data_IF_868686477379
#
_entry.id   IF_868686477379
#
_cell.length_a   1.000
_cell.length_b   1.000
_cell.length_c   1.000
_cell.angle_alpha   90.00
_cell.angle_beta   90.00
_cell.angle_gamma   90.00
#
_symmetry.space_group_name_H-M   'P 1'
#
loop_
_entity.id
_entity.type
_entity.pdbx_description
1 polymer ?
#
# COMPACT_ATOMS: atom_id res chain seq x y z
N UNK A 1 -32.17 -47.92 -79.85
CA UNK A 1 -33.87 -47.74 -80.50
C UNK A 1 -34.47 -47.02 -79.26
N UNK A 2 -35.39 -45.79 -79.54
CA UNK A 2 -35.85 -45.36 -78.81
C UNK A 2 -36.13 -45.12 -77.29
N UNK A 3 -35.43 -43.95 -76.81
CA UNK A 3 -36.05 -42.52 -76.61
C UNK A 3 -37.63 -42.73 -75.70
N UNK A 4 -37.94 -42.21 -74.50
CA UNK A 4 -38.87 -41.82 -74.25
C UNK A 4 -38.70 -40.53 -72.68
N UNK A 5 -38.54 -39.31 -72.64
CA UNK A 5 -38.65 -38.35 -71.77
C UNK A 5 -39.63 -38.45 -71.46
N UNK A 6 -39.25 -38.36 -69.82
CA UNK A 6 -40.63 -37.84 -68.77
C UNK A 6 -40.33 -36.90 -67.94
N UNK A 7 -40.89 -35.28 -68.46
CA UNK A 7 -40.80 -34.55 -68.07
C UNK A 7 -41.77 -34.42 -66.58
N UNK A 8 -41.21 -33.70 -65.56
CA UNK A 8 -41.65 -34.19 -63.85
C UNK A 8 -41.46 -32.62 -63.47
N UNK A 9 -42.75 -32.00 -63.76
CA UNK A 9 -42.79 -30.85 -62.98
C UNK A 9 -43.20 -31.27 -61.83
N UNK A 10 -41.33 -30.78 -60.46
CA UNK A 10 -42.32 -30.12 -59.14
C UNK A 10 -42.50 -29.10 -58.66
N UNK A 11 -43.88 -28.58 -58.80
CA UNK A 11 -44.06 -27.64 -57.84
C UNK A 11 -43.60 -27.08 -56.79
N UNK A 12 -42.52 -26.60 -56.57
CA UNK A 12 -42.02 -26.19 -55.24
C UNK A 12 -42.79 -25.33 -54.32
N UNK A 13 -43.17 -25.34 -53.73
CA UNK A 13 -44.24 -24.41 -52.87
C UNK A 13 -42.96 -23.55 -51.94
N UNK A 14 -42.68 -22.31 -52.15
CA UNK A 14 -42.27 -21.33 -51.15
C UNK A 14 -42.59 -21.09 -50.08
N UNK A 15 -42.79 -21.91 -48.87
CA UNK A 15 -43.11 -21.10 -47.50
C UNK A 15 -41.74 -20.38 -47.28
N UNK A 16 -42.78 -18.89 -47.12
CA UNK A 16 -41.72 -18.23 -46.49
C UNK A 16 -41.84 -18.24 -44.81
N UNK A 17 -40.43 -18.48 -44.41
CA UNK A 17 -39.74 -18.80 -43.01
C UNK A 17 -39.29 -17.25 -42.53
N UNK A 18 -40.26 -16.48 -42.55
CA UNK A 18 -39.46 -15.17 -41.88
C UNK A 18 -39.23 -15.27 -40.60
N UNK A 19 -37.50 -15.76 -40.70
CA UNK A 19 -36.86 -15.21 -39.53
C UNK A 19 -36.14 -13.63 -39.03
N UNK A 20 -37.39 -13.78 -37.74
CA UNK A 20 -36.66 -12.61 -37.34
C UNK A 20 -35.26 -12.79 -36.62
N UNK A 21 -34.44 -11.59 -37.15
CA UNK A 21 -33.19 -11.58 -36.93
C UNK A 21 -33.35 -10.76 -35.44
N UNK A 22 -33.42 -11.89 -34.78
CA UNK A 22 -32.88 -10.60 -33.25
C UNK A 22 -31.72 -9.74 -33.58
N UNK A 23 -32.06 -8.55 -33.67
CA UNK A 23 -30.83 -7.42 -33.47
C UNK A 23 -29.94 -8.03 -32.01
N UNK A 24 -29.01 -8.57 -32.39
CA UNK A 24 -28.08 -8.76 -31.44
C UNK A 24 -27.45 -7.11 -31.18
N UNK A 25 -27.84 -6.35 -30.00
CA UNK A 25 -27.34 -5.27 -30.03
C UNK A 25 -25.93 -5.39 -29.76
N UNK A 26 -25.16 -4.75 -31.09
CA UNK A 26 -24.04 -4.34 -31.16
C UNK A 26 -22.87 -4.02 -29.59
N UNK A 27 -22.53 -5.05 -29.59
CA UNK A 27 -21.68 -4.65 -27.92
C UNK A 27 -20.64 -3.35 -28.21
N UNK A 28 -20.75 -2.33 -27.75
CA UNK A 28 -19.91 -1.25 -27.69
C UNK A 28 -18.39 -1.75 -28.08
N UNK A 29 -18.14 -1.69 -29.09
CA UNK A 29 -16.39 -1.52 -29.79
C UNK A 29 -15.89 -0.52 -28.54
N UNK A 30 -15.02 -1.17 -27.95
CA UNK A 30 -13.75 -0.25 -27.22
C UNK A 30 -13.02 0.76 -28.36
N UNK A 31 -13.52 1.89 -28.14
CA UNK A 31 -12.62 2.50 -28.89
C UNK A 31 -11.17 3.08 -28.26
N UNK A 32 -10.43 3.50 -28.76
CA UNK A 32 -9.31 3.51 -28.15
C UNK A 32 -9.00 3.82 -26.70
N UNK A 33 -7.59 3.66 -26.24
CA UNK A 33 -7.30 3.38 -24.93
C UNK A 33 -7.27 4.49 -24.06
N UNK A 34 -8.39 4.85 -23.74
CA UNK A 34 -9.10 5.75 -22.75
C UNK A 34 -8.02 5.46 -21.59
N UNK A 35 -7.04 6.28 -21.39
CA UNK A 35 -5.75 6.62 -20.51
C UNK A 35 -6.87 6.95 -19.45
N UNK A 36 -6.82 6.67 -18.24
CA UNK A 36 -7.16 7.18 -16.75
C UNK A 36 -6.44 8.70 -16.75
N UNK A 37 -7.69 9.81 -17.39
CA UNK A 37 -7.68 11.11 -17.31
C UNK A 37 -8.11 12.04 -16.03
N UNK A 38 -7.13 12.33 -14.89
CA UNK A 38 -7.45 12.84 -13.41
C UNK A 38 -8.25 14.25 -14.55
N UNK A 39 -9.37 14.21 -13.39
CA UNK A 39 -10.21 15.42 -13.74
C UNK A 39 -10.00 16.92 -13.63
N UNK A 40 -8.93 16.75 -12.43
CA UNK A 40 -8.16 17.99 -11.98
C UNK A 40 -6.74 17.41 -11.69
N UNK A 41 -5.49 17.55 -12.95
CA UNK A 41 -4.39 16.73 -12.43
C UNK A 41 -3.47 17.41 -11.80
N UNK A 42 -3.40 18.77 -11.56
CA UNK A 42 -2.80 19.05 -10.70
C UNK A 42 -3.28 18.61 -9.00
N UNK A 43 -3.98 18.16 -9.02
CA UNK A 43 -4.72 17.82 -7.30
C UNK A 43 -5.12 16.90 -7.40
N UNK A 44 -4.15 15.62 -8.31
CA UNK A 44 -4.18 14.65 -8.09
C UNK A 44 -2.73 13.93 -7.20
N UNK A 45 -2.92 12.79 -6.82
CA UNK A 45 -2.42 12.41 -5.75
C UNK A 45 -0.54 12.07 -6.38
N UNK A 46 0.40 12.40 -5.65
CA UNK A 46 1.78 12.20 -6.55
C UNK A 46 2.25 11.14 -6.03
N UNK A 47 2.71 10.17 -6.93
CA UNK A 47 3.68 8.94 -6.53
C UNK A 47 4.61 8.77 -6.02
N UNK A 48 5.37 8.21 -4.66
CA UNK A 48 5.79 8.11 -4.27
C UNK A 48 7.00 7.49 -5.26
N UNK A 49 8.24 7.85 -5.29
CA UNK A 49 9.48 7.45 -5.97
C UNK A 49 10.72 6.75 -4.95
N UNK A 50 10.74 5.60 -5.27
CA UNK A 50 12.14 4.83 -4.33
C UNK A 50 12.93 4.10 -5.50
N UNK A 51 14.44 4.71 -5.34
CA UNK A 51 14.84 3.74 -6.42
C UNK A 51 15.72 1.82 -5.29
N UNK A 52 15.30 1.15 -6.10
CA UNK A 52 15.59 0.19 -5.53
C UNK A 52 16.65 -0.85 -6.20
N UNK A 53 17.70 -1.27 -5.26
CA UNK A 53 18.59 -2.27 -5.82
C UNK A 53 17.83 -3.65 -5.84
N UNK A 54 17.90 -4.43 -7.21
CA UNK A 54 17.19 -5.31 -7.55
C UNK A 54 18.32 -6.72 -7.17
N UNK A 55 19.20 -6.47 -6.80
CA UNK A 55 20.51 -7.36 -6.52
C UNK A 55 20.61 -7.86 -4.65
N UNK A 56 19.43 -7.09 -4.32
CA UNK A 56 19.08 -7.52 -2.69
C UNK A 56 17.83 -7.28 -2.16
N UNK A 57 17.18 -8.23 -0.99
CA UNK A 57 16.04 -7.49 -0.69
C UNK A 57 15.88 -6.24 0.04
N UNK A 58 14.63 -5.76 -0.30
CA UNK A 58 14.67 -4.30 0.27
C UNK A 58 12.95 -4.40 0.49
N UNK A 59 13.16 -3.48 1.42
CA UNK A 59 11.68 -3.22 2.31
C UNK A 59 11.40 -2.08 2.81
N UNK A 60 10.22 -1.15 2.06
CA UNK A 60 9.89 0.20 2.29
C UNK A 60 8.43 0.41 2.74
N UNK A 61 8.99 0.80 4.35
CA UNK A 61 7.55 1.63 5.13
C UNK A 61 7.30 2.87 4.35
N UNK A 62 6.22 2.53 3.64
CA UNK A 62 5.44 3.64 2.95
C UNK A 62 4.91 4.89 4.38
N UNK A 63 4.68 6.39 3.59
CA UNK A 63 3.93 7.16 4.59
C UNK A 63 2.47 6.82 4.55
N UNK A 64 1.98 6.26 4.02
CA UNK A 64 0.71 5.94 3.86
C UNK A 64 0.42 4.51 5.46
N UNK A 65 1.46 3.78 5.50
CA UNK A 65 1.65 2.85 6.51
C UNK A 65 1.48 2.03 5.84
N UNK A 66 1.46 1.55 4.31
CA UNK A 66 1.51 0.64 3.96
C UNK A 66 3.22 -0.21 4.15
N UNK A 67 3.47 -1.34 3.67
CA UNK A 67 4.78 -2.06 3.67
C UNK A 67 4.87 -2.85 2.56
N UNK A 68 5.97 -2.41 1.69
CA UNK A 68 6.10 -3.23 0.16
C UNK A 68 7.55 -3.76 0.28
N UNK A 69 7.27 -5.25 0.39
CA UNK A 69 9.14 -5.78 0.07
C UNK A 69 9.27 -6.09 -1.00
N UNK A 70 10.11 -5.78 -1.59
CA UNK A 70 10.32 -6.49 -2.82
C UNK A 70 12.39 -7.05 -2.90
N UNK A 71 11.79 -8.75 -3.24
CA UNK A 71 12.42 -9.72 -3.03
C UNK A 71 14.36 -9.18 -4.39
N UNK A 72 15.37 -9.65 -3.89
CA UNK A 72 16.12 -9.38 -5.30
C UNK A 72 15.61 -10.39 -6.70
N UNK A 73 16.13 -9.72 -7.41
CA UNK A 73 15.57 -10.37 -8.52
C UNK A 73 14.26 -10.34 -8.97
N UNK A 74 13.59 -8.89 -8.21
CA UNK A 74 12.17 -9.14 -8.41
C UNK A 74 11.61 -8.53 -9.71
N UNK A 75 12.32 -7.98 -10.90
CA UNK A 75 12.10 -7.52 -12.26
C UNK A 75 12.49 -7.61 -13.43
N UNK A 76 11.89 -8.23 -14.05
CA UNK A 76 12.02 -8.60 -15.52
C UNK A 76 12.17 -7.25 -16.53
N UNK A 77 13.05 -7.34 -17.46
CA UNK A 77 12.99 -6.64 -18.73
C UNK A 77 11.72 -7.20 -20.36
N UNK A 78 11.63 -6.56 -20.50
CA UNK A 78 10.20 -6.98 -22.18
C UNK A 78 10.88 -8.38 -22.40
N UNK A 79 12.17 -9.03 -22.24
CA UNK A 79 12.51 -10.04 -23.04
C UNK A 79 12.64 -10.92 -21.67
N UNK A 80 12.02 -10.79 -20.55
CA UNK A 80 11.88 -11.82 -19.41
C UNK A 80 13.31 -12.01 -18.60
N UNK A 81 14.28 -10.96 -19.15
CA UNK A 81 15.83 -11.60 -18.54
C UNK A 81 15.59 -10.16 -16.76
N UNK A 82 16.24 -11.38 -15.95
CA UNK A 82 16.81 -10.65 -14.78
C UNK A 82 16.98 -9.00 -15.02
N UNK A 83 16.61 -7.96 -14.33
CA UNK A 83 17.32 -6.90 -14.45
C UNK A 83 18.28 -6.60 -12.54
N UNK A 84 19.52 -5.94 -13.17
CA UNK A 84 20.49 -6.21 -11.87
C UNK A 84 20.60 -4.46 -11.78
N UNK A 85 20.33 -3.46 -12.56
CA UNK A 85 20.86 -1.91 -12.50
C UNK A 85 19.48 -1.65 -11.94
N UNK A 86 19.87 -0.18 -10.92
CA UNK A 86 18.59 0.05 -10.09
C UNK A 86 17.46 0.21 -11.06
N UNK A 87 16.21 0.22 -10.13
CA UNK A 87 15.19 0.17 -10.55
C UNK A 87 14.38 1.27 -10.13
N UNK A 88 13.52 2.17 -10.25
CA UNK A 88 12.67 2.94 -10.35
C UNK A 88 10.97 2.63 -9.29
N UNK A 89 10.52 2.46 -8.25
CA UNK A 89 9.54 1.90 -8.34
C UNK A 89 8.85 2.98 -7.84
N UNK A 90 7.78 2.95 -8.25
CA UNK A 90 6.35 4.33 -8.01
C UNK A 90 5.29 3.78 -7.09
N UNK A 91 5.02 4.29 -6.58
CA UNK A 91 3.79 3.60 -5.31
C UNK A 91 3.03 4.73 -4.44
N UNK A 92 1.14 4.78 -4.96
CA UNK A 92 0.90 5.92 -3.94
C UNK A 92 -0.69 4.78 -3.48
N UNK A 93 -1.12 5.24 -2.69
CA UNK A 93 -2.57 4.96 -1.70
C UNK A 93 -3.77 5.84 -2.52
N UNK A 94 -4.52 5.21 -2.27
CA UNK A 94 -6.19 5.88 -2.32
C UNK A 94 -7.13 5.37 -0.87
N UNK A 95 -7.22 6.46 -0.52
CA UNK A 95 -7.66 5.82 0.83
C UNK A 95 -9.27 6.69 0.93
N UNK A 96 -10.06 7.14 -0.18
CA UNK A 96 -11.40 7.90 -0.20
C UNK A 96 -11.58 8.13 -1.32
N UNK A 97 -13.06 8.35 -1.77
CA UNK A 97 -13.93 8.62 -2.82
C UNK A 97 -12.99 9.91 -3.37
N UNK A 98 -12.59 10.83 -2.82
CA UNK A 98 -11.87 12.06 -3.13
C UNK A 98 -10.56 11.89 -4.27
N UNK A 99 -9.34 10.86 -3.68
CA UNK A 99 -8.50 10.08 -4.17
C UNK A 99 -8.72 9.77 -5.23
N UNK A 100 -9.35 8.61 -5.10
CA UNK A 100 -10.07 7.92 -6.41
C UNK A 100 -10.28 8.95 -7.56
N UNK A 101 -11.25 9.65 -7.09
CA UNK A 101 -11.99 10.71 -8.21
C UNK A 101 -11.06 11.51 -9.03
N UNK A 102 -9.98 12.12 -7.96
CA UNK A 102 -9.04 12.83 -8.18
C UNK A 102 -7.43 12.29 -9.96
N UNK A 103 -7.30 10.97 -9.23
CA UNK A 103 -6.74 9.89 -10.21
C UNK A 103 -7.87 9.31 -11.44
N UNK A 104 -8.90 9.92 -11.42
CA UNK A 104 -9.70 9.56 -12.61
C UNK A 104 -10.06 7.87 -12.93
N UNK A 105 -9.97 7.20 -11.46
CA UNK A 105 -9.73 5.74 -11.45
C UNK A 105 -11.52 5.34 -11.23
N UNK A 106 -12.00 4.40 -12.71
CA UNK A 106 -13.60 4.12 -13.00
C UNK A 106 -13.90 3.13 -11.73
N UNK A 107 -14.97 3.06 -10.59
CA UNK A 107 -15.03 2.32 -9.97
C UNK A 107 -16.46 1.51 -10.12
N UNK A 108 -17.07 1.91 -11.41
CA UNK A 108 -17.78 1.36 -12.33
C UNK A 108 -17.51 -0.55 -12.47
N UNK A 109 -18.24 -1.94 -12.28
CA UNK A 109 -17.76 -2.85 -12.42
C UNK A 109 -19.27 -3.68 -12.95
N UNK A 110 -18.63 -4.74 -13.87
CA UNK A 110 -19.32 -5.59 -14.83
C UNK A 110 -19.54 -6.70 -14.10
N UNK A 111 -20.26 -7.34 -13.54
CA UNK A 111 -20.55 -8.81 -13.03
C UNK A 111 -20.07 -9.41 -14.28
N UNK A 112 -19.86 -11.26 -14.00
CA UNK A 112 -20.24 -12.04 -14.87
C UNK A 112 -21.67 -12.34 -15.58
N UNK A 113 -22.82 -11.59 -15.05
CA UNK A 113 -24.62 -11.72 -15.18
C UNK A 113 -24.45 -10.63 -15.55
N UNK A 114 -23.58 -9.71 -16.40
CA UNK A 114 -23.79 -8.41 -17.03
C UNK A 114 -24.28 -6.96 -16.02
N UNK A 115 -24.55 -7.02 -14.54
CA UNK A 115 -25.33 -6.21 -13.66
C UNK A 115 -24.29 -5.46 -13.78
N UNK A 116 -24.17 -4.46 -13.72
CA UNK A 116 -23.72 -3.03 -13.15
C UNK A 116 -23.25 -2.66 -11.93
N UNK A 117 -21.96 -2.50 -11.30
CA UNK A 117 -22.08 -2.42 -9.93
C UNK A 117 -21.29 -1.26 -9.54
N UNK A 118 -20.69 -0.96 -8.50
CA UNK A 118 -20.24 0.34 -8.11
C UNK A 118 -19.06 -0.59 -6.35
N UNK A 119 -18.06 -0.06 -6.61
CA UNK A 119 -16.94 -0.73 -5.38
C UNK A 119 -17.15 -0.21 -4.55
N UNK A 120 -17.36 -0.61 -3.35
CA UNK A 120 -16.84 -0.22 -2.45
C UNK A 120 -15.74 -0.47 -1.96
N UNK A 121 -14.42 0.06 -1.45
CA UNK A 121 -13.31 0.62 -1.21
C UNK A 121 -12.98 0.12 0.27
N UNK A 122 -12.30 -1.02 0.56
CA UNK A 122 -11.16 -1.35 1.97
C UNK A 122 -10.44 -0.76 1.67
N UNK A 123 -9.74 -0.46 0.24
CA UNK A 123 -8.12 0.27 -0.23
C UNK A 123 -8.06 0.06 -1.52
N UNK A 124 -7.13 1.31 -1.86
CA UNK A 124 -6.53 0.89 -3.39
C UNK A 124 -4.87 1.56 -3.31
N UNK A 125 -4.46 1.22 -4.18
CA UNK A 125 -2.78 1.67 -4.44
C UNK A 125 -2.27 1.10 -5.84
N UNK A 126 -1.70 1.91 -6.39
CA UNK A 126 -1.00 2.00 -7.60
C UNK A 126 0.29 1.71 -7.76
N UNK A 127 1.00 0.86 -8.01
CA UNK A 127 2.64 0.59 -8.04
C UNK A 127 3.07 0.25 -9.51
N UNK A 128 4.11 0.88 -9.85
CA UNK A 128 4.12 0.40 -11.05
C UNK A 128 5.89 0.72 -10.71
N UNK A 129 7.03 0.41 -12.11
CA UNK A 129 8.36 0.12 -12.11
C UNK A 129 9.30 0.70 -13.42
N UNK A 130 10.14 1.33 -13.11
CA UNK A 130 11.01 1.38 -14.51
C UNK A 130 12.34 1.58 -14.52
N UNK A 131 13.17 0.70 -15.17
CA UNK A 131 14.37 0.73 -15.71
C UNK A 131 14.79 1.68 -16.82
N UNK A 132 15.57 2.57 -16.39
CA UNK A 132 16.30 3.68 -17.39
C UNK A 132 15.11 4.35 -18.41
N UNK A 133 14.06 4.52 -17.51
CA UNK A 133 12.73 4.97 -18.10
C UNK A 133 11.76 4.18 -18.98
N UNK A 134 11.88 2.82 -19.43
CA UNK A 134 11.67 1.93 -19.61
C UNK A 134 10.90 0.90 -18.49
N UNK A 135 9.14 0.83 -19.05
CA UNK A 135 8.91 0.10 -18.02
C UNK A 135 9.30 -1.66 -17.72
N UNK A 136 9.53 -2.25 -16.50
CA UNK A 136 9.57 -3.45 -16.60
C UNK A 136 8.45 -4.32 -15.94
N UNK A 137 8.32 -5.52 -15.56
CA UNK A 137 7.89 -6.58 -15.77
C UNK A 137 8.21 -7.00 -14.29
N UNK A 138 7.09 -7.73 -13.24
CA UNK A 138 7.19 -7.97 -12.18
C UNK A 138 7.50 -10.07 -12.41
N UNK A 139 8.93 -10.14 -11.77
CA UNK A 139 9.25 -11.56 -11.75
C UNK A 139 8.34 -12.92 -11.36
N UNK A 140 7.66 -13.60 -11.61
CA UNK A 140 7.11 -14.28 -11.37
C UNK A 140 6.81 -15.51 -10.01
N UNK A 141 8.67 -15.48 -9.84
CA UNK A 141 8.92 -16.21 -9.59
C UNK A 141 9.46 -15.72 -7.50
N UNK A 142 9.81 -14.50 -7.94
CA UNK A 142 10.15 -13.38 -7.06
C UNK A 142 9.17 -12.30 -6.97
N UNK A 143 8.22 -12.29 -6.52
CA UNK A 143 6.84 -11.36 -6.48
C UNK A 143 7.24 -10.63 -5.25
N UNK A 144 7.07 -9.29 -5.77
CA UNK A 144 6.89 -8.01 -4.81
C UNK A 144 5.39 -8.24 -4.11
N UNK A 145 5.75 -8.53 -3.04
CA UNK A 145 4.67 -8.29 -1.84
C UNK A 145 4.05 -6.93 -0.75
N UNK A 146 2.76 -6.58 -1.22
CA UNK A 146 2.42 -5.34 -0.44
C UNK A 146 1.68 -5.34 0.57
N UNK A 147 1.68 -4.74 1.55
CA UNK A 147 0.74 -5.10 3.16
C UNK A 147 0.52 -3.73 2.74
N UNK A 148 -0.76 -3.80 2.31
CA UNK A 148 -1.66 -2.43 1.93
C UNK A 148 -2.29 -1.86 3.11
N UNK A 149 -2.15 -0.73 3.99
CA UNK A 149 -2.65 -0.36 4.82
C UNK A 149 -4.59 -0.42 4.31
N UNK A 150 -5.04 -0.72 5.73
CA UNK A 150 -6.74 -0.84 5.28
C UNK A 150 -7.50 -0.40 6.80
N UNK A 151 -8.80 0.40 6.59
CA UNK A 151 -9.56 1.09 7.71
C UNK A 151 -10.56 0.17 8.14
N UNK A 152 -10.58 -0.94 6.88
CA UNK A 152 -11.81 -1.99 7.74
C UNK A 152 -10.78 -3.22 7.56
N UNK A 153 -11.50 -4.41 8.71
CA UNK A 153 -11.17 -5.62 8.77
C UNK A 153 -12.02 -6.24 8.52
N UNK A 154 -13.28 -5.77 7.83
CA UNK A 154 -14.17 -7.09 7.07
C UNK A 154 -13.73 -7.57 6.11
N UNK A 155 -13.92 -8.84 5.86
CA UNK A 155 -13.21 -10.23 5.00
C UNK A 155 -14.56 -10.01 3.96
N UNK A 156 -15.39 -9.10 3.41
CA UNK A 156 -16.23 -9.15 2.20
C UNK A 156 -15.22 -8.73 0.69
N UNK A 157 -14.17 -8.05 0.99
CA UNK A 157 -13.60 -7.84 0.20
C UNK A 157 -12.74 -8.44 -1.04
N UNK A 158 -12.78 -8.41 -2.11
CA UNK A 158 -12.21 -9.10 -2.66
C UNK A 158 -10.59 -8.36 -3.82
N UNK A 159 -9.94 -8.79 -4.32
CA UNK A 159 -8.83 -7.98 -4.84
C UNK A 159 -8.84 -8.07 -6.41
N UNK A 160 -9.38 -6.87 -6.76
CA UNK A 160 -9.37 -6.35 -8.52
C UNK A 160 -7.94 -5.40 -8.86
N UNK A 161 -7.63 -5.76 -10.11
CA UNK A 161 -6.67 -5.01 -10.62
C UNK A 161 -6.81 -4.46 -12.02
N UNK A 162 -6.88 -3.29 -12.32
CA UNK A 162 -7.27 -2.48 -12.90
C UNK A 162 -6.58 -2.89 -14.61
N UNK A 163 -7.01 -3.10 -15.71
CA UNK A 163 -6.96 -3.52 -16.92
C UNK A 163 -6.51 -1.84 -17.63
N UNK A 164 -5.69 -1.71 -17.81
CA UNK A 164 -5.00 -0.20 -18.51
C UNK A 164 -5.58 0.07 -19.89
N UNK A 165 -5.60 -1.17 -20.32
CA UNK A 165 -6.23 -1.15 -21.75
C UNK A 165 -7.73 -0.65 -22.27
N UNK A 166 -8.35 -1.66 -21.47
CA UNK A 166 -9.54 -1.54 -21.34
C UNK A 166 -10.51 -1.20 -20.04
N UNK A 167 -10.06 -0.45 -19.29
CA UNK A 167 -10.22 0.42 -17.92
C UNK A 167 -11.30 -0.41 -17.53
N UNK A 168 -11.07 -1.57 -17.47
CA UNK A 168 -11.86 -2.92 -16.83
C UNK A 168 -10.95 -3.60 -15.81
N UNK A 169 -12.26 -3.75 -14.60
CA UNK A 169 -11.61 -4.43 -13.67
C UNK A 169 -11.98 -6.12 -13.75
N UNK A 170 -10.66 -6.68 -13.62
CA UNK A 170 -10.75 -8.26 -12.76
C UNK A 170 -10.00 -8.72 -12.27
N UNK A 171 -10.92 -9.93 -11.27
CA UNK A 171 -11.24 -10.35 -10.17
C UNK A 171 -10.22 -11.48 -10.20
N UNK A 172 -9.08 -11.08 -8.72
CA UNK A 172 -8.30 -11.71 -8.58
C UNK A 172 -8.02 -12.89 -7.09
N UNK A 173 -9.53 -12.45 -6.91
CA UNK A 173 -9.96 -13.22 -5.25
C UNK A 173 -9.30 -12.99 -4.09
N UNK A 174 -9.22 -13.51 -3.17
CA UNK A 174 -9.65 -13.07 -1.62
C UNK A 174 -7.82 -12.47 -1.53
N UNK A 175 -8.33 -11.49 -0.34
CA UNK A 175 -6.77 -10.73 0.40
C UNK A 175 -6.70 -11.64 1.35
N UNK A 176 -5.66 -11.54 2.23
CA UNK A 176 -5.29 -11.47 3.68
C UNK A 176 -5.60 -10.93 4.35
N UNK A 177 -6.07 -10.85 5.56
CA UNK A 177 -6.18 -9.85 6.56
C UNK A 177 -5.19 -9.69 7.69
N UNK A 178 -4.54 -8.71 7.66
CA UNK A 178 -3.18 -9.17 9.24
C UNK A 178 -3.27 -7.74 9.75
N UNK A 179 -2.67 -8.05 11.42
CA UNK A 179 -2.75 -6.64 12.19
C UNK A 179 -1.16 -7.07 11.82
N UNK A 180 -0.65 -5.03 12.38
CA UNK A 180 0.68 -5.35 12.40
C UNK A 180 0.34 -4.24 13.58
N UNK A 181 1.91 -4.23 14.82
CA UNK A 181 1.88 -3.15 15.45
C UNK A 181 3.44 -2.80 15.77
N UNK A 182 2.98 -1.33 16.22
CA UNK A 182 4.50 -0.70 16.23
C UNK A 182 5.76 -1.28 17.02
N UNK A 183 5.23 -2.53 17.76
CA UNK A 183 6.43 -2.82 18.08
C UNK A 183 6.84 -3.54 17.36
N UNK A 184 5.90 -4.70 16.61
CA UNK A 184 6.10 -5.91 15.80
C UNK A 184 7.17 -5.17 14.42
N UNK A 185 6.86 -3.90 14.76
CA UNK A 185 7.66 -3.44 13.16
C UNK A 185 8.89 -2.98 13.44
N UNK A 186 8.83 -2.40 14.33
CA UNK A 186 10.24 -1.84 15.24
C UNK A 186 11.26 -3.07 15.75
N UNK A 187 10.67 -3.84 16.12
CA UNK A 187 11.64 -5.18 16.15
C UNK A 187 12.30 -5.70 15.67
N UNK A 188 11.79 -5.75 13.81
CA UNK A 188 12.04 -6.17 12.95
C UNK A 188 13.43 -5.73 11.99
N UNK A 189 13.78 -4.79 13.18
CA UNK A 189 14.84 -3.13 12.20
C UNK A 189 15.94 -4.60 13.19
N UNK A 190 17.59 -4.09 11.98
CA UNK A 190 18.44 -5.06 12.59
C UNK A 190 19.24 -3.73 13.96
N UNK A 191 19.58 -5.18 14.99
CA UNK A 191 20.15 -4.52 16.48
C UNK A 191 21.01 -3.53 15.59
N UNK A 192 21.15 -2.39 16.28
CA UNK A 192 22.43 -1.58 16.24
C UNK A 192 23.48 -2.27 16.93
N UNK A 193 24.63 -1.80 16.50
CA UNK A 193 26.20 -2.64 17.29
C UNK A 193 26.21 -2.05 18.38
N UNK A 194 27.01 -2.67 19.65
CA UNK A 194 26.60 -2.29 20.59
C UNK A 194 28.20 -1.48 20.80
N UNK A 195 28.00 -0.10 21.30
CA UNK A 195 29.06 0.75 21.25
C UNK A 195 30.26 0.15 22.38
N UNK A 196 31.54 0.44 22.39
CA UNK A 196 32.08 -0.02 23.81
C UNK A 196 31.99 0.98 24.12
N UNK A 197 31.95 0.26 25.88
CA UNK A 197 31.69 0.79 27.10
C UNK A 197 32.57 1.69 28.01
N UNK A 198 32.69 2.59 29.41
CA UNK A 198 33.73 2.23 30.39
C UNK A 198 33.60 0.98 31.07
N UNK A 199 34.60 0.32 31.25
CA UNK A 199 34.82 -1.07 32.70
C UNK A 199 33.53 -0.66 34.04
N UNK A 200 32.46 -1.57 33.58
CA UNK A 200 32.10 -1.99 35.43
C UNK A 200 32.37 -3.09 35.94
N UNK A 201 31.21 -3.10 36.87
CA UNK A 201 31.80 -4.06 38.22
C UNK A 201 32.61 -5.25 37.64
N UNK A 202 31.67 -5.65 36.70
CA UNK A 202 31.67 -7.42 36.03
C UNK A 202 32.87 -7.22 34.82
N UNK A 203 33.56 -6.12 34.52
CA UNK A 203 34.40 -6.88 33.46
C UNK A 203 35.02 -7.04 33.59
N UNK A 204 35.97 -8.31 32.82
CA UNK A 204 37.14 -8.99 33.32
C UNK A 204 38.31 -8.96 32.11
N UNK A 205 39.32 -9.26 32.28
CA UNK A 205 40.35 -9.62 30.95
C UNK A 205 40.56 -10.91 30.68
N UNK A 206 40.79 -11.08 29.81
CA UNK A 206 41.28 -12.54 29.15
C UNK A 206 42.58 -13.01 29.07
N UNK A 207 43.62 -11.86 29.35
CA UNK A 207 44.64 -12.29 28.99
C UNK A 207 45.17 -11.86 30.45
N UNK A 208 44.91 -11.45 31.73
CA UNK A 208 45.19 -12.00 32.49
C UNK A 208 45.44 -13.71 33.41
N UNK A 209 44.85 -14.91 32.89
CA UNK A 209 45.54 -16.06 33.31
C UNK A 209 45.93 -16.86 32.37
N UNK A 210 46.69 -16.41 31.14
CA UNK A 210 46.99 -17.30 30.22
C UNK A 210 48.36 -17.01 29.64
N UNK A 211 49.41 -18.29 30.07
CA UNK A 211 50.53 -18.36 29.34
C UNK A 211 50.46 -17.89 28.16
N UNK A 212 50.51 -16.58 27.62
CA UNK A 212 51.55 -16.34 26.03
C UNK A 212 50.83 -16.89 24.74
N UNK A 213 49.66 -17.09 24.88
CA UNK A 213 48.92 -17.78 23.26
C UNK A 213 48.64 -16.64 22.64
N UNK A 214 49.11 -16.76 21.59
CA UNK A 214 49.30 -15.58 20.22
C UNK A 214 47.72 -15.16 19.74
N UNK A 215 47.01 -16.20 20.16
CA UNK A 215 45.29 -15.92 20.09
C UNK A 215 44.64 -14.42 20.58
N UNK A 216 45.10 -14.54 21.62
CA UNK A 216 44.27 -13.50 22.86
C UNK A 216 45.14 -12.52 22.93
N UNK A 217 46.40 -11.82 22.21
CA UNK A 217 47.21 -11.10 22.23
C UNK A 217 46.42 -9.66 21.61
N UNK A 218 45.72 -10.28 20.64
CA UNK A 218 44.79 -8.77 20.52
C UNK A 218 43.51 -7.71 21.37
N UNK A 219 43.11 -8.78 22.06
CA UNK A 219 42.60 -8.03 23.92
C UNK A 219 43.65 -7.90 24.52
N UNK A 220 44.54 -7.94 24.68
CA UNK A 220 45.93 -7.14 26.08
C UNK A 220 45.16 -6.43 26.35
N UNK A 221 44.48 -5.49 25.77
CA UNK A 221 44.45 -3.90 26.56
C UNK A 221 42.49 -3.61 26.85
N UNK A 222 41.97 -4.69 26.47
CA UNK A 222 40.38 -4.93 26.86
C UNK A 222 39.98 -5.44 27.34
N UNK A 223 38.54 -5.17 28.11
CA UNK A 223 38.12 -5.68 28.86
C UNK A 223 36.76 -6.18 28.37
N UNK A 224 36.38 -7.33 28.95
CA UNK A 224 35.43 -7.81 28.50
C UNK A 224 34.03 -7.26 29.56
N UNK A 225 33.01 -7.29 29.67
CA UNK A 225 31.54 -6.69 30.12
C UNK A 225 30.28 -7.91 29.76
N UNK A 226 29.91 -8.71 30.55
CA UNK A 226 29.00 -9.51 30.47
C UNK A 226 27.42 -8.60 29.97
N UNK A 227 26.63 -8.66 29.12
CA UNK A 227 25.82 -8.08 28.76
C UNK A 227 24.53 -8.21 29.78
N UNK A 228 24.36 -9.45 30.29
CA UNK A 228 23.25 -9.59 31.47
C UNK A 228 23.75 -8.57 32.33
N UNK A 229 24.67 -8.00 32.52
CA UNK A 229 24.70 -7.68 33.70
C UNK A 229 25.48 -8.51 35.01
N UNK A 230 26.04 -10.10 34.87
CA UNK A 230 26.22 -10.96 35.72
C UNK A 230 27.53 -10.96 35.74
N UNK A 231 28.44 -11.61 36.78
CA UNK A 231 29.36 -12.15 36.89
C UNK A 231 29.84 -13.27 35.88
N UNK A 232 31.13 -12.91 35.07
CA UNK A 232 31.33 -13.80 34.00
C UNK A 232 32.51 -14.73 34.30
N UNK A 233 32.73 -16.33 34.51
CA UNK A 233 33.98 -16.62 34.57
C UNK A 233 34.27 -18.08 35.87
N UNK A 234 35.24 -18.52 35.50
CA UNK A 234 35.19 -19.51 37.03
C UNK A 234 36.91 -19.12 37.50
N UNK A 235 37.02 -19.57 39.06
CA UNK A 235 38.58 -19.32 39.71
C UNK A 235 39.09 -20.18 38.94
N UNK A 236 39.18 -21.31 38.30
CA UNK A 236 40.19 -22.16 37.61
C UNK A 236 39.75 -22.23 35.93
N UNK A 237 40.71 -21.68 35.36
CA UNK A 237 40.49 -21.69 33.58
C UNK A 237 41.45 -22.22 33.24
N UNK A 238 41.58 -23.41 32.60
CA UNK A 238 42.14 -23.98 32.04
C UNK A 238 42.70 -23.49 30.57
N UNK A 239 41.64 -22.34 29.27
CA UNK A 239 41.50 -22.28 28.52
C UNK A 239 40.45 -21.12 28.66
N UNK A 240 40.32 -19.77 27.49
CA UNK A 240 39.69 -18.75 27.10
C UNK A 240 39.17 -18.53 25.75
N UNK A 241 38.41 -19.39 25.44
CA UNK A 241 37.85 -18.75 23.84
C UNK A 241 37.27 -17.51 23.44
N UNK A 242 37.64 -16.54 22.54
CA UNK A 242 37.28 -15.26 22.17
C UNK A 242 35.76 -15.19 20.72
N UNK A 243 34.97 -15.66 20.57
CA UNK A 243 34.80 -16.01 19.48
C UNK A 243 33.92 -13.98 18.72
N UNK A 244 34.39 -13.06 17.92
CA UNK A 244 33.41 -12.18 17.72
C UNK A 244 32.41 -12.62 16.80
N UNK A 245 31.23 -12.19 17.63
CA UNK A 245 29.71 -12.43 17.18
C UNK A 245 29.15 -11.12 15.92
N UNK A 246 30.01 -10.42 15.53
CA UNK A 246 29.96 -9.24 15.08
C UNK A 246 28.90 -8.09 15.88
N UNK A 247 28.64 -7.09 15.24
CA UNK A 247 27.72 -6.24 15.62
C UNK A 247 28.12 -5.60 16.99
N UNK A 248 29.51 -5.53 17.84
CA UNK A 248 30.02 -5.50 19.09
C UNK A 248 29.64 -6.41 20.21
N UNK A 249 29.57 -7.74 19.63
CA UNK A 249 28.98 -8.55 20.67
C UNK A 249 30.40 -9.55 20.67
N UNK A 250 30.82 -10.03 21.56
CA UNK A 250 31.38 -11.37 22.00
C UNK A 250 31.33 -12.54 22.58
N UNK A 251 31.57 -13.54 22.31
CA UNK A 251 31.13 -14.57 23.13
C UNK A 251 32.48 -15.36 23.80
N UNK A 252 32.79 -15.31 25.06
CA UNK A 252 33.30 -15.57 25.78
C UNK A 252 33.56 -17.30 26.22
N UNK A 253 33.92 -18.37 26.30
CA UNK A 253 33.55 -19.29 26.70
C UNK A 253 35.11 -19.71 27.43
N UNK A 254 34.75 -19.88 28.82
CA UNK A 254 36.11 -20.48 29.74
C UNK A 254 36.15 -21.89 29.49
N UNK A 255 36.74 -22.12 29.37
CA UNK A 255 37.09 -23.87 29.72
C UNK A 255 37.99 -24.34 30.91
N UNK A 256 37.30 -25.08 32.06
CA UNK A 256 37.56 -25.82 33.55
C UNK A 256 38.70 -26.51 33.04
N UNK A 257 39.98 -26.98 33.91
CA UNK A 257 40.66 -27.95 33.98
C UNK A 257 40.08 -29.34 34.40
N UNK A 258 41.09 -30.19 33.23
CA UNK A 258 40.16 -31.93 33.52
C UNK A 258 39.77 -32.04 32.34
N UNK A 259 38.82 -33.47 32.37
CA UNK A 259 38.07 -33.95 31.54
C UNK A 259 36.62 -34.02 32.19
N UNK A 260 36.16 -32.67 32.02
CA UNK A 260 34.85 -32.33 31.60
C UNK A 260 33.94 -32.55 30.99
N UNK A 261 32.92 -32.77 30.74
CA UNK A 261 31.70 -32.33 29.32
C UNK A 261 31.44 -31.11 29.36
N UNK A 262 31.43 -31.17 27.86
CA UNK A 262 31.00 -29.58 27.58
C UNK A 262 29.78 -28.76 27.85
N UNK A 263 29.57 -29.41 28.98
CA UNK A 263 28.07 -28.72 30.04
C UNK A 263 28.44 -27.63 30.64
N UNK A 264 30.22 -28.34 31.25
CA UNK A 264 30.62 -27.43 31.99
C UNK A 264 31.98 -26.11 31.88
N UNK A 265 31.00 -26.13 30.78
CA UNK A 265 32.16 -24.74 29.91
C UNK A 265 31.26 -23.72 30.50
N UNK A 266 31.87 -22.31 30.48
CA UNK A 266 30.96 -21.34 31.06
C UNK A 266 30.98 -20.38 29.68
N UNK A 267 29.83 -20.30 29.35
CA UNK A 267 29.78 -18.84 28.25
C UNK A 267 28.86 -17.88 28.47
N UNK A 268 29.52 -16.70 28.15
CA UNK A 268 29.13 -15.60 27.98
C UNK A 268 29.10 -14.42 26.62
N UNK A 269 27.98 -13.67 26.97
CA UNK A 269 27.78 -12.79 25.89
C UNK A 269 28.96 -11.45 26.14
N UNK A 270 29.54 -10.86 25.57
CA UNK A 270 30.05 -9.26 25.94
C UNK A 270 30.13 -8.37 25.45
N UNK A 271 30.11 -7.42 26.01
CA UNK A 271 30.93 -6.56 24.86
C UNK A 271 32.23 -5.86 25.08
N UNK A 272 32.77 -5.05 24.13
CA UNK A 272 33.92 -4.35 24.58
C UNK A 272 33.98 -2.93 25.57
N UNK A 273 34.60 -2.99 26.72
CA UNK A 273 35.34 -2.35 27.53
C UNK A 273 36.00 -1.85 27.94
N UNK A 274 36.54 -0.56 28.80
CA UNK A 274 37.49 0.08 28.77
C UNK A 274 37.84 0.65 30.16
N UNK A 275 38.87 0.48 30.79
CA UNK A 275 39.16 1.06 31.80
C UNK A 275 40.20 2.79 31.83
N UNK A 276 41.42 3.19 30.86
CA UNK A 276 42.04 3.98 30.19
C UNK A 276 40.77 4.49 29.04
N UNK A 277 40.67 6.13 29.99
CA UNK A 277 39.61 6.65 29.15
C UNK A 277 39.74 7.08 27.77
N UNK A 278 41.60 7.10 27.60
CA UNK A 278 42.29 7.52 26.19
C UNK A 278 41.75 6.23 25.13
N UNK A 279 42.35 5.24 26.10
CA UNK A 279 41.42 4.04 24.85
C UNK A 279 40.12 3.60 24.55
N UNK A 280 39.04 4.30 25.88
CA UNK A 280 38.22 4.40 25.65
C UNK A 280 37.50 5.37 24.50
N UNK A 281 37.82 6.49 24.52
CA UNK A 281 37.50 7.38 23.54
C UNK A 281 38.26 7.21 22.18
N UNK A 282 39.12 6.37 21.73
CA UNK A 282 40.05 5.79 20.47
C UNK A 282 38.86 4.56 19.79
N UNK A 283 38.38 3.94 21.04
CA UNK A 283 37.61 2.64 20.87
C UNK A 283 36.32 3.40 20.49
N UNK A 284 35.66 4.07 20.62
CA UNK A 284 34.30 4.84 20.35
C UNK A 284 34.52 5.35 19.37
N UNK A 285 35.97 6.43 19.02
CA UNK A 285 36.05 6.88 17.14
C UNK A 285 35.81 5.61 16.55
N UNK A 286 36.31 5.00 17.04
CA UNK A 286 36.88 3.75 15.85
C UNK A 286 35.29 3.55 15.26
N UNK A 287 34.69 2.91 16.70
CA UNK A 287 33.23 2.43 16.40
C UNK A 287 32.23 3.21 15.15
N UNK A 288 32.58 4.57 15.52
CA UNK A 288 31.57 5.29 15.18
C UNK A 288 31.87 6.05 13.59
N UNK A 289 32.73 5.71 13.16
CA UNK A 289 33.96 5.66 11.84
C UNK A 289 33.31 4.28 11.25
N UNK A 290 33.37 2.99 12.07
CA UNK A 290 33.32 1.86 11.53
C UNK A 290 31.66 1.93 11.14
N UNK A 291 30.41 2.28 12.21
CA UNK A 291 29.13 1.61 12.28
C UNK A 291 28.49 2.50 11.73
N UNK A 292 28.86 3.97 11.12
CA UNK A 292 28.24 5.69 10.95
C UNK A 292 27.14 5.02 10.37
N UNK A 293 27.50 4.89 8.70
CA UNK A 293 26.42 4.49 7.89
C UNK A 293 25.43 2.95 8.01
N UNK A 294 25.56 2.29 8.77
CA UNK A 294 25.03 1.07 9.81
C UNK A 294 23.87 1.51 10.22
N UNK A 295 24.15 2.58 11.13
CA UNK A 295 23.51 3.13 12.54
C UNK A 295 22.12 4.21 11.87
N UNK A 296 23.48 5.36 11.10
CA UNK A 296 22.38 5.84 10.12
C UNK A 296 20.99 4.94 9.76
N UNK A 297 21.19 4.30 8.76
CA UNK A 297 20.04 2.97 8.14
C UNK A 297 18.97 2.79 8.96
N UNK A 298 19.68 2.54 10.38
CA UNK A 298 18.69 1.82 11.38
C UNK A 298 17.80 3.16 11.82
N UNK A 299 19.04 4.14 11.97
CA UNK A 299 18.08 5.26 12.41
C UNK A 299 16.61 5.91 11.33
N UNK A 300 17.14 5.88 10.15
CA UNK A 300 16.86 6.53 9.06
C UNK A 300 14.75 5.51 8.64
N UNK A 301 15.12 4.19 8.62
CA UNK A 301 13.98 3.42 8.79
C UNK A 301 13.11 3.16 10.23
N UNK A 302 14.05 3.63 11.35
CA UNK A 302 12.82 3.64 12.95
C UNK A 302 12.23 5.16 12.22
N UNK A 303 12.54 6.05 11.60
CA UNK A 303 12.42 7.38 11.02
C UNK A 303 10.78 7.03 10.71
N UNK A 304 11.39 6.27 9.60
CA UNK A 304 9.90 6.09 8.99
C UNK A 304 9.02 4.92 9.38
N UNK A 305 9.22 4.20 9.70
CA UNK A 305 8.01 3.47 10.76
C UNK A 305 7.39 4.40 11.55
N UNK A 306 7.88 4.95 12.46
CA UNK A 306 7.44 6.29 13.49
C UNK A 306 6.56 7.31 12.34
N UNK A 307 6.84 7.95 11.12
CA UNK A 307 6.19 8.93 10.45
C UNK A 307 5.14 8.24 9.90
N UNK A 308 5.06 6.67 9.26
CA UNK A 308 4.20 6.08 8.49
C UNK A 308 3.15 5.47 9.37
N UNK A 309 3.22 5.56 11.18
CA UNK A 309 2.53 5.44 12.05
C UNK A 309 1.63 6.66 12.61
N UNK A 310 2.40 7.28 12.94
CA UNK A 310 1.67 9.36 12.92
C UNK A 310 0.67 9.34 11.28
N UNK A 311 1.40 9.05 10.29
CA UNK A 311 0.08 9.82 9.35
C UNK A 311 -0.67 8.29 9.16
N UNK A 312 -1.05 6.91 9.71
CA UNK A 312 -1.60 6.53 9.66
C UNK A 312 -3.07 6.61 10.55
N UNK A 313 -2.39 6.78 12.17
CA UNK A 313 -3.43 7.17 12.70
C UNK A 313 -3.97 8.50 12.52
N UNK A 314 -3.78 9.66 11.90
CA UNK A 314 -4.14 10.85 11.66
C UNK A 314 -5.25 10.00 10.25
N UNK A 315 -5.46 9.53 9.29
CA UNK A 315 -5.92 9.15 8.24
C UNK A 315 -6.77 7.88 9.14
N UNK A 316 -6.56 7.21 9.73
CA UNK A 316 -7.65 6.34 10.10
C UNK A 316 -8.38 7.11 11.07
N UNK A 317 -8.03 8.49 11.36
CA UNK A 317 -9.53 9.26 12.24
C UNK A 317 -10.59 9.88 10.81
N UNK A 318 -9.72 10.58 9.87
CA UNK A 318 -10.59 11.24 9.31
C UNK A 318 -11.42 10.28 8.03
N UNK A 319 -10.81 8.63 8.22
CA UNK A 319 -11.43 7.71 7.60
C UNK A 319 -13.08 7.39 8.45
N UNK A 320 -12.48 7.54 9.72
CA UNK A 320 -14.03 6.98 10.09
C UNK A 320 -14.66 8.39 10.52
N UNK A 321 -14.17 9.55 10.70
CA UNK A 321 -14.76 10.60 10.71
C UNK A 321 -16.03 11.10 9.34
N UNK A 322 -15.26 10.24 7.72
CA UNK A 322 -16.04 10.61 6.55
C UNK A 322 -16.98 9.33 6.83
N UNK A 323 -16.62 8.34 7.01
CA UNK A 323 -17.84 7.13 7.13
C UNK A 323 -18.88 7.30 8.24
N UNK A 324 -18.70 8.48 9.50
CA UNK A 324 -19.82 8.39 10.15
C UNK A 324 -19.67 7.28 11.00
N UNK A 325 -18.58 6.04 11.66
CA UNK A 325 -18.59 5.21 11.82
C UNK A 325 -17.86 5.42 13.45
N UNK A 326 -17.92 4.84 14.30
CA UNK A 326 -16.79 4.97 15.83
C UNK A 326 -15.81 3.59 15.47
N UNK A 327 -15.00 4.72 15.78
CA UNK A 327 -13.70 4.13 15.19
C UNK A 327 -13.28 2.66 16.10
N UNK A 328 -12.95 1.94 15.47
CA UNK A 328 -12.66 0.68 16.29
C UNK A 328 -11.79 0.37 17.26
N UNK A 329 -11.73 0.05 18.70
CA UNK A 329 -10.97 0.67 19.46
C UNK A 329 -9.75 -0.20 19.42
N UNK A 330 -8.64 0.59 19.70
CA UNK A 330 -7.43 0.14 19.74
C UNK A 330 -6.53 -0.25 18.40
N UNK A 331 -7.38 0.45 17.15
CA UNK A 331 -6.82 0.81 15.81
C UNK A 331 -5.78 2.11 15.51
N UNK A 332 -5.70 2.67 16.06
CA UNK A 332 -5.34 3.78 16.63
C UNK A 332 -3.64 3.90 17.52
N UNK A 333 -2.50 4.57 17.17
CA UNK A 333 -1.57 3.89 17.86
C UNK A 333 -0.85 3.15 18.33
N UNK A 334 -1.44 1.99 18.15
CA UNK A 334 -1.00 0.65 18.71
C UNK A 334 -1.35 -0.19 17.83
N UNK A 335 -1.90 -0.37 16.47
CA UNK A 335 -2.72 -1.42 15.88
C UNK A 335 -2.92 -0.95 14.41
N UNK A 336 -2.32 -1.32 12.75
CA UNK A 336 -3.07 -1.33 11.93
C UNK A 336 -3.51 -2.39 11.36
N UNK A 337 -4.71 -2.36 10.44
CA UNK A 337 -5.19 -3.55 10.03
C UNK A 337 -4.29 -3.36 8.41
N UNK A 338 -3.90 -4.40 7.68
CA UNK A 338 -3.16 -4.57 6.67
C UNK A 338 -3.90 -6.00 5.92
N UNK A 339 -3.87 -5.51 4.55
CA UNK A 339 -4.35 -6.35 3.72
C UNK A 339 -3.06 -6.99 2.65
N UNK A 340 -2.14 -7.97 2.77
CA UNK A 340 -1.49 -8.76 2.28
C UNK A 340 -1.72 -9.11 0.50
N UNK A 341 -0.90 -9.19 -0.07
CA UNK A 341 -1.05 -9.35 -1.52
C UNK A 341 0.21 -9.41 -2.22
N UNK A 342 0.33 -10.53 -3.09
CA UNK A 342 1.27 -10.30 -4.34
C UNK A 342 1.00 -10.01 -5.17
N UNK A 343 2.06 -8.84 -5.87
CA UNK A 343 2.10 -8.26 -6.93
C UNK A 343 2.43 -8.75 -7.87
N UNK A 344 1.48 -9.42 -9.09
CA UNK A 344 1.48 -10.24 -10.30
C UNK A 344 2.07 -9.30 -11.45
N UNK A 345 1.56 -8.47 -11.69
CA UNK A 345 1.60 -7.15 -12.81
C UNK A 345 1.38 -5.86 -12.06
N UNK A 346 1.96 -4.53 -12.55
CA UNK A 346 2.42 -3.59 -12.10
C UNK A 346 1.09 -3.09 -12.68
N UNK A 347 0.31 -2.05 -12.19
CA UNK A 347 -0.84 -0.80 -12.26
C UNK A 347 -1.50 -0.80 -10.76
N UNK A 348 -3.15 -0.73 -11.50
CA UNK A 348 -3.96 -0.42 -9.95
C UNK A 348 -4.39 -1.49 -9.27
N UNK A 349 -4.28 -1.38 -8.04
CA UNK A 349 -4.73 -3.09 -7.48
C UNK A 349 -5.69 -2.26 -6.66
N UNK A 350 -7.03 -2.52 -6.30
CA UNK A 350 -8.20 -2.13 -5.70
C UNK A 350 -8.62 -3.69 -4.97
N UNK A 351 -9.10 -3.20 -3.71
CA UNK A 351 -9.35 -4.00 -2.40
C UNK A 351 -10.94 -3.84 -2.47
N UNK A 352 -11.63 -4.20 -3.04
CA UNK A 352 -13.16 -3.85 -3.18
C UNK A 352 -14.49 -5.23 -3.25
N UNK A 353 -15.60 -4.60 -2.54
CA UNK A 353 -16.77 -5.20 -2.64
C UNK A 353 -17.55 -4.49 -3.77
N UNK A 354 -18.23 -5.42 -4.56
CA UNK A 354 -19.08 -4.74 -5.61
C UNK A 354 -20.51 -4.35 -5.07
N UNK A 355 -20.38 -3.06 -4.93
CA UNK A 355 -22.27 -2.41 -4.53
C UNK A 355 -23.30 -2.51 -5.08
N UNK A 356 -24.38 -1.99 -5.23
CA UNK A 356 -25.73 -1.83 -6.13
C UNK A 356 -25.69 -0.35 -5.76
N UNK A 357 -26.37 0.36 -7.01
CA UNK A 357 -26.38 1.33 -6.73
C UNK A 357 -27.49 1.93 -5.64
N UNK A 358 -27.03 3.38 -4.78
CA UNK A 358 -27.89 3.51 -3.64
C UNK A 358 -29.50 3.43 -4.07
N UNK A 359 -30.20 3.20 -3.06
CA UNK A 359 -31.74 2.44 -3.26
C UNK A 359 -32.09 4.00 -2.37
N UNK A 360 -33.95 4.05 -2.91
CA UNK A 360 -34.73 5.19 -1.95
C UNK A 360 -34.65 6.24 -3.47
N UNK A 361 -34.40 6.83 -3.85
CA UNK A 361 -34.23 7.91 -4.76
C UNK A 361 -33.68 7.05 -6.32
N UNK A 362 -34.16 7.79 -7.32
CA UNK A 362 -34.14 7.55 -8.71
C UNK A 362 -34.49 9.24 -9.67
N UNK A 363 -33.65 10.06 -9.60
CA UNK A 363 -34.11 11.09 -10.27
C UNK A 363 -33.47 11.77 -11.89
N UNK A 364 -34.03 12.08 -13.02
CA UNK A 364 -33.60 12.82 -13.45
C UNK A 364 -33.30 14.25 -13.33
N UNK A 365 -31.53 14.03 -13.48
CA UNK A 365 -30.84 15.65 -12.74
C UNK A 365 -30.83 16.42 -14.02
N UNK A 366 -31.55 17.83 -13.55
CA UNK A 366 -30.65 18.90 -14.46
C UNK A 366 -30.00 19.90 -13.32
N UNK A 367 -28.81 20.68 -14.17
CA UNK A 367 -28.04 21.26 -12.93
C UNK A 367 -27.86 22.99 -13.25
N UNK A 368 -28.37 23.60 -12.31
CA UNK A 368 -28.25 25.27 -12.30
C UNK A 368 -26.95 25.81 -11.55
N UNK A 369 -26.58 26.98 -11.48
CA UNK A 369 -26.54 27.64 -10.96
C UNK A 369 -26.81 28.27 -9.29
N UNK A 370 -26.45 29.21 -8.57
CA UNK A 370 -27.44 29.75 -7.93
C UNK A 370 -28.08 30.93 -8.15
N UNK A 371 -27.69 31.55 -9.11
CA UNK A 371 -28.42 32.41 -9.90
C UNK A 371 -29.93 31.87 -11.16
N UNK A 372 -30.19 30.47 -10.89
CA UNK A 372 -30.79 29.40 -11.66
C UNK A 372 -30.35 28.96 -13.59
N UNK A 373 -28.95 29.72 -13.66
CA UNK A 373 -28.16 29.68 -15.27
C UNK A 373 -27.93 28.01 -15.04
N UNK A 374 -28.53 27.42 -16.36
CA UNK A 374 -28.37 25.87 -16.45
C UNK A 374 -26.68 25.73 -16.77
N UNK A 375 -26.62 24.66 -16.20
CA UNK A 375 -24.90 24.27 -15.90
C UNK A 375 -24.37 22.96 -16.67
N UNK A 376 -23.54 22.74 -17.70
CA UNK A 376 -23.75 21.76 -18.06
C UNK A 376 -22.23 21.14 -17.63
N UNK A 377 -22.13 19.90 -16.07
CA UNK A 377 -21.17 19.53 -15.85
C UNK A 377 -20.42 18.08 -16.26
N UNK A 378 -19.62 18.08 -16.02
CA UNK A 378 -18.74 17.32 -16.48
C UNK A 378 -18.38 16.26 -15.43
N UNK A 379 -18.23 15.16 -15.39
CA UNK A 379 -17.90 13.89 -14.49
C UNK A 379 -18.62 14.06 -13.01
N UNK A 380 -19.66 14.21 -13.09
CA UNK A 380 -20.71 14.63 -12.05
C UNK A 380 -20.67 13.49 -11.13
N UNK A 381 -20.35 13.27 -10.08
CA UNK A 381 -20.24 11.98 -9.46
C UNK A 381 -20.94 12.09 -7.64
N UNK A 382 -21.23 11.35 -7.41
CA UNK A 382 -21.86 11.28 -5.95
C UNK A 382 -20.95 10.63 -4.77
N UNK A 383 -21.07 11.22 -3.63
CA UNK A 383 -20.74 10.38 -2.18
C UNK A 383 -21.72 10.20 -1.64
N UNK A 384 -21.91 8.41 -1.37
CA UNK A 384 -22.49 8.77 0.00
C UNK A 384 -21.44 8.58 1.04
N UNK A 385 -22.39 9.32 1.79
CA UNK A 385 -21.04 9.33 3.71
C UNK A 385 -21.55 7.48 4.26
N UNK A 386 -20.30 7.26 4.50
CA UNK A 386 -20.75 5.94 5.40
C UNK A 386 -20.74 4.78 4.42
N UNK A 387 -20.32 5.00 2.77
CA UNK A 387 -19.79 3.97 2.14
C UNK A 387 -18.25 4.21 1.49
N UNK A 388 -17.37 4.09 1.80
CA UNK A 388 -16.15 4.09 0.38
C UNK A 388 -16.23 3.56 -0.85
N UNK A 389 -17.36 4.60 -1.09
CA UNK A 389 -17.42 3.77 -2.56
C UNK A 389 -17.98 5.62 -3.53
N UNK A 390 -17.84 5.74 -4.95
CA UNK A 390 -18.29 6.84 -6.09
C UNK A 390 -18.83 6.12 -6.88
N UNK A 391 -20.15 7.31 -6.57
CA UNK A 391 -21.13 6.95 -8.21
C UNK A 391 -21.09 7.98 -8.85
N UNK A 392 -20.41 7.67 -10.10
CA UNK A 392 -20.50 8.47 -11.86
C UNK A 392 -21.91 8.24 -11.76
N UNK A 393 -22.38 10.04 -12.74
CA UNK A 393 -23.63 10.20 -13.22
C UNK A 393 -23.66 10.77 -14.00
N UNK A 394 -24.87 10.06 -15.40
CA UNK A 394 -24.41 11.44 -16.68
C UNK A 394 -26.19 11.90 -16.37
N UNK A 395 -27.41 11.50 -16.24
CA UNK A 395 -28.76 12.14 -16.26
C UNK A 395 -29.20 12.03 -15.09
N UNK A 396 -29.03 10.10 -14.67
CA UNK A 396 -29.75 9.79 -13.93
C UNK A 396 -29.33 9.64 -12.53
N UNK A 397 -29.73 10.22 -11.71
CA UNK A 397 -28.95 10.15 -10.25
C UNK A 397 -29.46 8.87 -9.02
N UNK A 398 -29.26 8.59 -8.78
CA UNK A 398 -29.17 7.30 -7.53
C UNK A 398 -28.65 7.71 -6.12
N UNK A 399 -29.95 7.89 -5.44
CA UNK A 399 -29.28 8.45 -3.67
C UNK A 399 -29.80 7.57 -2.57
N UNK A 400 -29.70 7.61 -1.95
CA UNK A 400 -30.16 7.07 0.01
C UNK A 400 -30.36 7.97 0.18
N UNK A 401 -31.71 8.83 0.31
CA UNK A 401 -32.01 10.26 0.86
C UNK A 401 -32.79 9.98 2.55
N UNK A 402 -31.60 8.63 3.04
CA UNK A 402 -31.59 8.44 4.69
C UNK A 402 -30.08 8.46 5.02
N UNK A 403 -29.79 8.32 3.70
CA UNK A 403 -27.61 8.82 4.27
C UNK A 403 -27.19 10.40 4.05
N UNK A 404 -26.22 10.54 4.47
CA UNK A 404 -25.88 11.45 4.15
C UNK A 404 -25.02 11.82 2.50
N UNK A 405 -25.78 12.63 1.33
CA UNK A 405 -24.91 12.62 0.55
C UNK A 405 -24.35 14.09 0.06
N UNK A 406 -23.46 14.19 -0.91
CA UNK A 406 -22.60 15.06 -1.66
C UNK A 406 -23.01 15.11 -2.60
N UNK A 407 -22.84 15.73 -3.71
CA UNK A 407 -22.50 15.63 -5.52
C UNK A 407 -21.34 16.66 -6.03
N UNK A 408 -20.87 16.68 -6.51
CA UNK A 408 -20.13 17.52 -7.45
C UNK A 408 -19.45 17.20 -9.16
N UNK A 409 -19.37 18.25 -9.66
CA UNK A 409 -18.87 18.14 -10.92
C UNK A 409 -18.05 19.18 -11.13
N UNK A 410 -17.88 19.55 -12.69
CA UNK A 410 -16.99 20.22 -13.06
C UNK A 410 -17.95 20.81 -14.14
N UNK A 411 -17.89 22.31 -14.30
CA UNK A 411 -18.29 23.12 -15.10
C UNK A 411 -17.12 23.04 -16.39
N UNK A 412 -17.45 24.02 -17.45
CA UNK A 412 -17.20 23.99 -18.11
C UNK A 412 -15.76 24.77 -18.14
N UNK A 413 -15.73 25.38 -17.50
CA UNK A 413 -14.67 26.54 -17.50
C UNK A 413 -13.76 25.67 -16.01
N UNK A 414 -13.80 24.21 -15.94
CA UNK A 414 -13.34 23.37 -14.89
C UNK A 414 -13.67 24.07 -13.44
N UNK A 415 -14.62 24.79 -12.66
CA UNK A 415 -14.91 25.05 -11.65
C UNK A 415 -15.45 24.15 -11.04
N UNK A 416 -15.32 24.07 -9.70
CA UNK A 416 -16.08 22.86 -9.00
C UNK A 416 -17.50 23.46 -8.80
N UNK A 417 -18.71 22.57 -9.26
CA UNK A 417 -20.12 22.91 -8.75
C UNK A 417 -20.14 21.64 -7.62
N UNK A 418 -21.07 21.97 -6.54
CA UNK A 418 -20.86 21.12 -5.75
C UNK A 418 -22.57 21.44 -5.20
N UNK A 419 -23.18 20.00 -4.53
CA UNK A 419 -24.49 20.08 -3.94
C UNK A 419 -24.31 19.39 -2.14
N UNK A 420 -24.24 20.36 -1.76
CA UNK A 420 -24.01 19.77 0.12
C UNK A 420 -24.55 18.89 0.84
N UNK A 421 -24.47 18.01 1.92
CA UNK A 421 -25.27 17.56 2.95
C UNK A 421 -26.61 17.90 3.65
N UNK A 422 -26.85 19.25 3.09
CA UNK A 422 -27.38 20.35 3.37
C UNK A 422 -28.95 20.39 2.44
N UNK A 423 -27.95 20.64 1.53
CA UNK A 423 -29.34 20.99 -0.06
C UNK A 423 -29.98 19.45 -0.31
N UNK A 424 -29.02 18.00 0.25
CA UNK A 424 -29.95 16.98 -0.10
C UNK A 424 -31.36 16.69 1.11
N UNK A 425 -30.21 17.15 2.41
CA UNK A 425 -31.94 16.92 2.98
C UNK A 425 -32.57 17.82 3.36
N UNK A 426 -32.54 18.80 2.15
CA UNK A 426 -33.80 19.76 1.84
C UNK A 426 -34.25 19.07 0.89
N UNK A 427 -34.35 18.30 -0.08
CA UNK A 427 -34.21 17.82 -1.68
C UNK A 427 -35.94 17.07 -1.15
N UNK A 428 -36.69 17.34 -1.53
CA UNK A 428 -37.70 16.60 -1.44
C UNK A 428 -38.52 15.12 -2.21
N UNK A 429 -37.70 15.76 -3.59
CA UNK A 429 -38.04 14.95 -4.85
C UNK A 429 -37.50 13.27 -4.78
N UNK A 430 -38.08 12.42 -5.06
CA UNK A 430 -37.58 11.05 -4.68
C UNK A 430 -37.44 10.02 -6.37
N UNK A 431 -38.20 10.98 -7.22
CA UNK A 431 -38.31 10.04 -8.59
C UNK A 431 -38.65 11.69 -9.53
N UNK A 432 -38.88 11.42 -10.36
CA UNK A 432 -38.87 12.33 -11.94
C UNK A 432 -37.96 13.37 -12.05
N UNK A 433 -38.16 14.44 -12.63
CA UNK A 433 -37.47 15.14 -12.97
C UNK A 433 -37.07 16.50 -11.66
N UNK A 434 -35.47 16.54 -11.45
CA UNK A 434 -35.09 17.08 -10.47
C UNK A 434 -33.81 18.58 -10.75
N UNK A 435 -34.39 19.70 -10.02
CA UNK A 435 -32.79 20.83 -10.88
C UNK A 435 -32.28 20.69 -9.57
N UNK A 436 -31.20 20.44 -9.40
CA UNK A 436 -30.22 20.37 -8.51
C UNK A 436 -29.29 21.84 -8.47
N UNK A 437 -29.63 22.60 -7.47
CA UNK A 437 -29.49 24.42 -7.57
C UNK A 437 -27.66 24.34 -7.25
N UNK A 438 -26.86 23.97 -7.87
CA UNK A 438 -25.20 23.88 -7.54
C UNK A 438 -24.85 25.37 -6.86
N UNK A 439 -23.78 24.89 -6.15
CA UNK A 439 -22.92 26.00 -5.69
C UNK A 439 -21.87 26.07 -6.76
N UNK A 440 -21.35 27.15 -6.86
CA UNK A 440 -20.41 26.70 -7.91
C UNK A 440 -18.81 28.22 -7.13
N UNK A 441 -17.87 26.93 -7.27
CA UNK A 441 -16.48 28.04 -6.87
C UNK A 441 -16.14 28.88 -7.24
N UNK A 442 -15.86 30.11 -7.27
CA UNK A 442 -16.04 31.39 -7.88
C UNK A 442 -14.89 31.31 -8.64
N UNK A 443 -13.50 30.39 -8.40
CA UNK A 443 -12.39 29.94 -9.17
C UNK A 443 -12.04 28.56 -9.04
N UNK A 444 -10.92 28.26 -10.28
CA UNK A 444 -10.87 26.96 -10.09
C UNK A 444 -9.73 26.35 -9.22
N UNK A 445 -9.94 25.38 -9.02
CA UNK A 445 -9.37 24.46 -7.49
C UNK A 445 -8.35 24.11 -8.49
N UNK A 446 -6.89 24.32 -7.85
CA UNK A 446 -5.94 23.22 -8.28
C UNK A 446 -5.02 22.28 -7.19
N UNK A 447 -5.57 22.19 -6.01
CA UNK A 447 -4.71 21.72 -4.80
C UNK A 447 -6.17 20.55 -4.33
N UNK A 448 -5.68 19.51 -4.02
CA UNK A 448 -6.32 18.38 -3.42
C UNK A 448 -7.03 18.93 -2.05
N UNK A 449 -5.86 20.01 -1.11
CA UNK A 449 -6.62 20.37 0.15
C UNK A 449 -7.59 21.30 0.15
N UNK A 450 -7.45 22.27 -0.94
CA UNK A 450 -8.41 23.24 -1.33
C UNK A 450 -10.50 22.44 -1.96
N UNK A 451 -9.46 21.22 -2.52
CA UNK A 451 -11.25 20.74 -3.05
C UNK A 451 -12.01 19.78 -1.71
N UNK A 452 -10.91 19.28 -0.92
CA UNK A 452 -10.97 18.82 0.45
C UNK A 452 -11.75 19.27 1.25
N UNK A 453 -11.09 20.66 1.77
CA UNK A 453 -11.72 21.66 2.39
C UNK A 453 -13.15 21.89 1.88
N UNK A 454 -13.64 22.71 0.88
CA UNK A 454 -14.87 22.36 -0.09
C UNK A 454 -15.67 21.66 0.06
N UNK A 455 -15.59 20.57 0.01
CA UNK A 455 -16.24 19.30 -0.26
C UNK A 455 -16.71 19.01 0.91
N UNK A 456 -15.69 18.30 1.91
CA UNK A 456 -15.86 17.69 3.01
C UNK A 456 -15.48 18.17 4.68
N UNK A 457 -14.94 19.62 4.69
CA UNK A 457 -14.84 19.91 5.69
C UNK A 457 -15.63 21.59 6.48
N UNK A 458 -16.03 21.73 4.80
CA UNK A 458 -16.93 23.29 5.12
C UNK A 458 -17.97 22.82 6.00
#
# INVERSE_FOLDING_TARGET
MKSLNFLLVVLFSMSLFSCKEKEEAAKPQATAEEQLVPPIPSADIVADEFQISPTKDTVIYHKSGSVISVPKEAFLDEKGNVITTPVALKFRMFSNPLDIYLAGIPMNFTNENGEELVFESAGMFEINASNNGKAVQVNPNNKIKVDAVSFSDDSKFNRYNLDPKTNTWRELGKDEIKTATKKEELERLPEAPIPPKEAGKFAFQVTDNLNEEDKLKEYKDVWFEPIDGKKCGFSYTKDILVKDLKNGKYEVTFVPWGKIPDTAKTTCTCYLSFKDKAQYSKALRNYKKKYAGLISKIENKRKSIEEAWSNYDKKVKEYYQFMQRKEIEGLTGSRKIMRTLEVNQFGIVNLDYPHVYPKGAKVEASFVDENGKALNLKQVVLVEMGVNALYRYAKTIHFNPKSQNILWGLTEDNKLAYFTIEDFKALKARTGKVVFKMRVHPTELKTYDDIMNVLFRS
#
